data_IF_522762683938
#
_entry.id   IF_522762683938
#
_cell.length_a   1.000
_cell.length_b   1.000
_cell.length_c   1.000
_cell.angle_alpha   90.00
_cell.angle_beta   90.00
_cell.angle_gamma   90.00
#
_symmetry.space_group_name_H-M   'P 1'
#
loop_
_entity.id
_entity.type
_entity.pdbx_description
1 polymer ?
#
# COMPACT_ATOMS: atom_id res chain seq x y z
N UNK A 1 -38.49 51.71 -11.23
CA UNK A 1 -37.71 51.62 -11.07
C UNK A 1 -37.07 51.63 -9.05
N UNK A 2 -35.96 50.58 -8.61
CA UNK A 2 -35.48 49.58 -9.39
C UNK A 2 -35.48 48.22 -8.33
N UNK A 3 -35.59 47.13 -8.17
CA UNK A 3 -35.91 45.98 -7.11
C UNK A 3 -34.57 45.59 -6.27
N UNK A 4 -34.25 45.36 -5.32
CA UNK A 4 -33.32 45.21 -4.32
C UNK A 4 -33.33 43.69 -4.79
N UNK A 5 -32.51 43.22 -5.63
CA UNK A 5 -31.87 42.22 -5.11
C UNK A 5 -31.29 41.25 -4.28
N UNK A 6 -31.96 40.04 -3.39
CA UNK A 6 -31.37 39.44 -2.54
C UNK A 6 -30.51 38.42 -3.29
N UNK A 7 -28.61 38.69 -2.66
CA UNK A 7 -27.39 38.01 -3.72
C UNK A 7 -27.49 36.98 -2.10
N UNK A 8 -27.58 35.84 -2.58
CA UNK A 8 -26.98 34.34 -1.56
C UNK A 8 -25.76 34.70 -2.03
N UNK A 9 -25.01 34.90 -0.92
CA UNK A 9 -22.89 34.22 -0.82
C UNK A 9 -23.72 32.63 -0.69
N UNK A 10 -23.86 32.05 -1.68
CA UNK A 10 -24.12 30.44 -2.05
C UNK A 10 -22.42 29.87 -1.68
N UNK A 11 -21.47 30.48 -1.11
CA UNK A 11 -20.32 30.08 -1.03
C UNK A 11 -19.68 29.45 0.54
N UNK A 12 -19.52 28.30 0.91
CA UNK A 12 -18.13 27.62 1.31
C UNK A 12 -18.70 26.11 1.46
N UNK A 13 -18.65 25.35 0.88
CA UNK A 13 -18.83 23.65 1.07
C UNK A 13 -17.64 23.34 0.21
N UNK A 14 -16.54 23.83 0.64
CA UNK A 14 -15.66 23.37 0.01
C UNK A 14 -14.32 23.10 0.52
N UNK A 15 -14.39 21.96 2.19
CA UNK A 15 -13.25 21.25 2.67
C UNK A 15 -13.76 20.25 3.73
N UNK A 16 -14.40 19.36 3.10
CA UNK A 16 -14.32 17.88 3.92
C UNK A 16 -14.17 16.58 3.24
N UNK A 17 -13.35 17.16 2.64
CA UNK A 17 -12.32 16.08 1.70
C UNK A 17 -11.72 15.32 3.06
N UNK A 18 -12.31 14.33 3.16
CA UNK A 18 -11.39 13.61 4.17
C UNK A 18 -10.27 12.86 3.49
N UNK A 19 -9.44 11.99 4.44
CA UNK A 19 -8.40 11.48 4.02
C UNK A 19 -8.55 9.89 2.89
N UNK A 20 -8.28 10.08 1.67
CA UNK A 20 -8.80 9.46 0.68
C UNK A 20 -7.10 8.62 0.29
N UNK A 21 -7.73 7.49 0.35
CA UNK A 21 -6.61 5.83 -0.27
C UNK A 21 -7.33 5.97 -1.93
N UNK A 22 -6.75 6.12 -2.53
CA UNK A 22 -6.79 6.41 -4.10
C UNK A 22 -6.03 4.36 -4.17
N UNK A 23 -7.24 3.50 -4.58
CA UNK A 23 -6.93 2.08 -4.80
C UNK A 23 -7.32 1.75 -5.62
N UNK A 24 -6.87 0.48 -6.75
CA UNK A 24 -7.18 0.80 -8.10
C UNK A 24 -6.68 -1.02 -8.24
N UNK A 25 -7.62 -2.35 -8.10
CA UNK A 25 -8.80 -2.21 -8.37
C UNK A 25 -9.15 -2.06 -6.66
N UNK A 26 -10.81 -1.41 -6.84
CA UNK A 26 -11.44 -0.98 -5.35
C UNK A 26 -11.44 -2.36 -4.87
N UNK A 27 -10.77 -2.34 -3.38
CA UNK A 27 -11.26 -3.65 -2.77
C UNK A 27 -12.87 -3.73 -2.46
N UNK A 28 -12.97 -5.06 -2.67
CA UNK A 28 -14.62 -5.81 -1.96
C UNK A 28 -14.74 -4.85 -0.74
N UNK A 29 -13.87 -5.23 0.22
CA UNK A 29 -14.39 -4.28 1.63
C UNK A 29 -13.17 -3.12 2.18
N UNK A 30 -13.28 -1.91 2.39
CA UNK A 30 -12.31 -1.35 3.22
C UNK A 30 -12.50 -0.86 4.51
N UNK A 31 -11.59 -1.08 5.24
CA UNK A 31 -11.70 -0.20 6.90
C UNK A 31 -10.43 0.88 6.88
N UNK A 32 -10.33 1.90 6.83
CA UNK A 32 -9.25 2.71 7.54
C UNK A 32 -9.37 3.63 8.45
N UNK A 33 -8.17 3.86 9.16
CA UNK A 33 -8.33 4.80 10.15
C UNK A 33 -7.91 6.72 9.59
N UNK A 34 -7.62 7.64 10.33
CA UNK A 34 -7.57 8.92 9.65
C UNK A 34 -6.22 9.11 9.74
N UNK A 35 -5.14 8.09 10.04
CA UNK A 35 -3.62 8.28 10.79
C UNK A 35 -3.18 7.58 9.83
N UNK A 36 -1.77 8.04 9.40
CA UNK A 36 -0.75 6.91 8.25
C UNK A 36 0.10 6.76 9.74
N UNK A 37 0.62 5.44 8.71
CA UNK A 37 1.95 4.90 9.85
C UNK A 37 3.06 5.00 9.22
N UNK A 38 4.15 5.37 9.79
CA UNK A 38 5.43 5.41 9.58
C UNK A 38 5.92 4.40 9.18
N UNK A 39 7.19 3.85 7.83
CA UNK A 39 7.67 2.89 7.95
C UNK A 39 8.99 3.10 7.01
N UNK A 40 10.35 2.19 8.14
CA UNK A 40 11.51 1.76 7.93
C UNK A 40 11.74 1.12 6.52
N UNK A 41 12.87 2.38 5.34
CA UNK A 41 12.88 1.89 4.14
C UNK A 41 14.28 1.05 4.46
N UNK A 42 15.00 1.24 5.13
CA UNK A 42 16.31 0.28 5.21
C UNK A 42 15.75 -1.22 5.55
N UNK A 43 15.28 -1.22 6.89
CA UNK A 43 14.68 -2.18 7.81
C UNK A 43 13.64 -2.63 7.70
N UNK A 44 12.55 -2.01 6.83
CA UNK A 44 11.57 -2.69 6.34
C UNK A 44 11.86 -4.57 5.96
N UNK A 45 10.90 -5.15 6.10
CA UNK A 45 11.10 -7.07 5.55
C UNK A 45 9.76 -7.42 5.43
N UNK A 46 9.37 -8.01 4.10
CA UNK A 46 8.40 -9.14 4.40
C UNK A 46 9.04 -10.39 4.73
N UNK A 47 7.99 -10.98 5.65
CA UNK A 47 8.32 -12.10 6.33
C UNK A 47 7.28 -12.84 5.94
N UNK A 48 7.91 -14.80 6.24
CA UNK A 48 6.66 -15.16 6.39
C UNK A 48 6.31 -15.39 7.36
N UNK A 49 4.85 -15.84 8.13
CA UNK A 49 4.65 -16.27 9.44
C UNK A 49 4.61 -18.10 9.76
N UNK A 50 4.92 -18.30 10.52
CA UNK A 50 6.00 -19.37 11.24
C UNK A 50 4.74 -20.41 10.79
N UNK A 51 3.24 -20.36 10.86
CA UNK A 51 2.41 -21.10 10.50
C UNK A 51 2.27 -21.25 8.95
N UNK A 52 2.66 -19.90 7.96
CA UNK A 52 2.41 -20.47 6.73
C UNK A 52 2.66 -21.66 5.84
N UNK A 53 2.05 -21.90 5.26
CA UNK A 53 2.18 -22.93 4.18
C UNK A 53 2.81 -22.94 3.30
N UNK A 54 3.48 -21.62 3.19
CA UNK A 54 4.47 -21.47 1.59
C UNK A 54 5.69 -20.59 2.86
N UNK A 55 6.39 -20.86 2.62
CA UNK A 55 8.11 -20.65 3.37
C UNK A 55 9.07 -20.19 2.17
N UNK A 56 10.36 -19.86 2.95
CA UNK A 56 11.55 -19.43 1.86
C UNK A 56 11.49 -20.72 1.71
N UNK A 57 11.97 -20.34 -0.44
CA UNK A 57 12.04 -21.57 -1.40
C UNK A 57 10.68 -21.41 -2.07
N UNK A 58 10.02 -20.79 -1.72
CA UNK A 58 8.53 -20.30 -2.83
C UNK A 58 8.76 -19.31 -3.80
N UNK A 59 9.37 -19.75 -5.25
CA UNK A 59 9.92 -18.76 -5.95
C UNK A 59 8.89 -17.97 -6.17
N UNK A 60 7.76 -17.99 -6.31
CA UNK A 60 6.48 -17.16 -6.61
C UNK A 60 6.46 -15.83 -5.42
N UNK A 61 6.40 -16.02 -4.17
CA UNK A 61 6.48 -15.12 -3.04
C UNK A 61 7.80 -14.50 -2.59
N UNK A 62 8.90 -15.40 -2.95
CA UNK A 62 10.42 -15.01 -2.62
C UNK A 62 11.12 -14.08 -3.98
N UNK A 63 10.38 -13.74 -4.67
CA UNK A 63 10.55 -12.75 -6.44
C UNK A 63 9.33 -11.53 -6.08
N UNK A 64 8.67 -11.66 -5.55
CA UNK A 64 7.63 -10.76 -5.68
C UNK A 64 8.22 -9.73 -4.41
N UNK A 65 8.58 -10.95 -2.98
CA UNK A 65 8.78 -9.84 -2.10
C UNK A 65 10.03 -9.11 -2.56
N UNK A 66 11.03 -9.51 -3.20
CA UNK A 66 12.44 -8.60 -3.89
C UNK A 66 11.49 -7.43 -4.59
N UNK A 67 10.75 -8.03 -5.63
CA UNK A 67 10.29 -7.04 -6.45
C UNK A 67 9.61 -5.83 -5.94
N UNK A 68 8.76 -6.29 -4.97
CA UNK A 68 8.07 -4.96 -4.34
C UNK A 68 9.05 -4.68 -3.22
N UNK A 69 9.63 -4.91 -2.90
CA UNK A 69 11.04 -4.42 -2.14
C UNK A 69 11.58 -3.14 -3.00
N UNK A 70 11.85 -3.12 -4.39
CA UNK A 70 12.84 -3.11 -5.00
C UNK A 70 11.55 -1.40 -5.73
N UNK A 71 10.56 -1.87 -5.87
CA UNK A 71 9.29 -1.13 -6.23
C UNK A 71 9.40 -0.04 -5.17
N UNK A 72 9.15 -0.40 -4.18
CA UNK A 72 8.65 0.65 -2.82
C UNK A 72 9.93 1.60 -2.25
N UNK A 73 11.10 1.08 -2.32
CA UNK A 73 12.16 0.97 -1.90
C UNK A 73 13.72 1.39 -2.48
N UNK A 74 13.41 1.38 -3.76
CA UNK A 74 14.75 0.78 -4.52
C UNK A 74 15.06 2.09 -5.44
N UNK A 75 14.68 3.40 -5.64
CA UNK A 75 15.40 4.48 -6.15
C UNK A 75 15.87 5.68 -5.66
N UNK A 76 16.78 5.66 -5.17
CA UNK A 76 17.79 6.81 -4.64
C UNK A 76 18.00 7.47 -3.22
N UNK A 77 18.99 7.82 -3.14
CA UNK A 77 19.32 7.91 -1.42
C UNK A 77 18.12 8.08 -0.37
N UNK A 78 18.51 7.15 0.15
CA UNK A 78 17.40 7.20 1.67
C UNK A 78 18.62 8.64 2.56
N UNK A 79 18.14 9.73 2.35
CA UNK A 79 18.99 10.69 2.90
C UNK A 79 18.46 10.44 4.31
N UNK A 80 18.70 9.54 5.55
CA UNK A 80 18.22 9.22 6.43
C UNK A 80 18.21 10.94 7.37
N UNK A 81 16.69 11.20 7.26
CA UNK A 81 15.78 12.23 7.43
C UNK A 81 16.09 11.97 9.26
N UNK A 82 16.44 12.79 9.88
CA UNK A 82 16.25 12.54 11.63
C UNK A 82 14.29 12.51 11.97
N UNK A 83 13.85 11.30 12.19
CA UNK A 83 12.43 11.14 12.65
C UNK A 83 12.61 11.38 13.96
N UNK A 84 11.56 11.99 14.47
CA UNK A 84 11.60 12.42 16.20
C UNK A 84 11.57 10.97 16.47
N UNK A 85 11.65 11.05 17.80
CA UNK A 85 11.85 9.71 18.70
C UNK A 85 10.17 9.30 18.94
N UNK A 86 9.40 10.19 19.02
CA UNK A 86 7.95 9.61 18.46
C UNK A 86 7.42 9.25 17.32
N UNK A 87 8.17 9.59 16.27
CA UNK A 87 7.83 8.81 15.28
C UNK A 87 8.31 7.80 14.64
N UNK A 88 9.31 6.90 15.47
CA UNK A 88 10.48 5.65 15.74
C UNK A 88 9.80 4.79 16.47
N UNK A 89 8.74 4.98 17.67
CA UNK A 89 8.02 3.99 18.22
C UNK A 89 6.48 3.70 17.50
N UNK A 90 6.61 3.83 16.46
CA UNK A 90 5.15 3.84 15.80
C UNK A 90 5.79 3.39 14.17
N UNK A 91 6.70 2.66 13.81
CA UNK A 91 7.90 2.88 12.92
C UNK A 91 6.98 1.39 12.68
N UNK A 92 6.70 1.02 11.22
CA UNK A 92 6.11 -0.63 10.95
C UNK A 92 7.71 -0.67 10.10
N UNK A 93 8.38 -2.30 10.31
CA UNK A 93 9.48 -3.02 10.11
C UNK A 93 9.12 -4.29 9.55
N UNK A 94 7.83 -4.59 9.07
CA UNK A 94 7.39 -5.92 8.64
C UNK A 94 6.11 -5.72 8.18
N UNK A 95 6.30 -6.43 6.89
CA UNK A 95 4.39 -7.12 6.37
C UNK A 95 4.66 -8.65 6.67
N UNK A 96 3.88 -9.28 7.92
CA UNK A 96 4.16 -10.97 7.83
C UNK A 96 2.78 -11.15 7.12
N UNK A 97 3.13 -12.13 6.16
CA UNK A 97 2.38 -13.10 5.42
C UNK A 97 1.80 -14.66 5.76
N UNK A 98 0.51 -14.76 5.75
CA UNK A 98 0.47 -15.90 5.84
C UNK A 98 -0.34 -16.64 4.82
N UNK A 99 0.01 -17.37 4.33
CA UNK A 99 -0.60 -18.30 3.29
C UNK A 99 -1.26 -19.70 3.78
N UNK A 100 -2.57 -20.14 3.43
CA UNK A 100 -3.71 -21.32 4.13
C UNK A 100 -2.42 -22.51 3.99
N UNK A 101 -3.08 -22.50 2.56
CA UNK A 101 -2.87 -23.90 1.46
C UNK A 101 -1.96 -23.57 0.58
N UNK A 102 -1.04 -24.63 0.98
CA UNK A 102 0.34 -25.22 0.11
C UNK A 102 -0.08 -25.49 -1.45
N UNK A 103 1.29 -24.63 -2.53
CA UNK A 103 0.56 -24.73 -4.10
C UNK A 103 1.37 -23.81 -4.14
N UNK A 104 3.04 -23.43 -3.60
CA UNK A 104 3.67 -22.38 -4.49
C UNK A 104 4.34 -23.07 -5.77
N UNK A 105 4.75 -24.59 -6.36
CA UNK A 105 5.34 -24.95 -7.48
C UNK A 105 3.92 -24.97 -8.44
N UNK A 106 2.88 -24.44 -8.42
CA UNK A 106 1.29 -24.79 -9.48
C UNK A 106 1.49 -23.68 -10.09
N UNK A 107 0.53 -23.75 -11.34
CA UNK A 107 0.61 -22.52 -11.90
C UNK A 107 -0.90 -22.26 -11.47
N UNK A 108 -1.29 -21.19 -11.20
CA UNK A 108 -2.58 -20.69 -10.84
C UNK A 108 -3.61 -21.36 -12.04
N UNK A 109 -4.86 -21.83 -11.97
CA UNK A 109 -6.13 -22.10 -12.36
C UNK A 109 -6.92 -21.20 -12.39
N UNK A 110 -8.43 -21.26 -12.95
CA UNK A 110 -9.46 -20.85 -12.73
C UNK A 110 -10.08 -20.44 -11.42
N UNK A 111 -9.67 -21.62 -10.78
CA UNK A 111 -10.24 -22.29 -9.32
C UNK A 111 -9.36 -21.63 -8.63
N UNK A 112 -8.20 -21.17 -8.47
CA UNK A 112 -6.86 -20.82 -8.00
C UNK A 112 -8.23 -19.27 -6.82
N UNK A 113 -7.84 -19.69 -5.54
CA UNK A 113 -8.60 -18.55 -4.80
C UNK A 113 -7.69 -17.00 -4.64
N UNK A 114 -7.93 -16.72 -5.09
CA UNK A 114 -6.99 -14.70 -4.76
C UNK A 114 -7.73 -14.49 -3.67
N UNK A 115 -8.54 -14.67 -2.99
CA UNK A 115 -9.10 -13.55 -1.87
C UNK A 115 -7.66 -13.64 -0.67
N UNK A 116 -7.73 -12.42 -0.34
CA UNK A 116 -6.93 -11.81 0.78
C UNK A 116 -7.58 -10.86 2.08
N UNK A 117 -7.01 -10.98 3.25
CA UNK A 117 -7.08 -9.80 4.01
C UNK A 117 -5.80 -9.05 4.73
N UNK A 118 -5.52 -7.79 3.87
CA UNK A 118 -4.53 -6.99 4.62
C UNK A 118 -5.21 -6.40 5.91
N UNK A 119 -4.06 -6.71 7.13
CA UNK A 119 -4.44 -5.77 8.33
C UNK A 119 -3.46 -4.90 8.68
N UNK A 120 -3.33 -3.71 9.09
CA UNK A 120 -2.78 -2.89 9.22
C UNK A 120 -2.91 -1.39 10.37
N UNK A 121 -2.11 -2.04 11.49
CA UNK A 121 -3.30 -1.69 12.98
C UNK A 121 -1.78 -1.65 13.61
N UNK A 122 -1.98 -0.89 14.95
CA UNK A 122 -0.33 -0.30 16.03
C UNK A 122 0.12 -1.76 16.25
N UNK A 123 -0.18 -3.11 16.00
CA UNK A 123 -0.06 -4.11 16.49
C UNK A 123 0.82 -4.66 15.47
N UNK A 124 0.65 -4.90 14.58
CA UNK A 124 1.24 -5.39 13.26
C UNK A 124 0.57 -4.97 11.85
N UNK A 125 1.49 -5.31 10.87
CA UNK A 125 1.21 -5.50 9.35
C UNK A 125 1.15 -7.05 8.87
N UNK A 126 0.01 -7.32 8.77
CA UNK A 126 -0.16 -8.80 8.43
C UNK A 126 -1.27 -8.75 7.50
N UNK A 127 -0.38 -9.85 6.33
CA UNK A 127 -1.46 -9.79 5.17
C UNK A 127 -1.93 -11.91 5.65
N UNK A 128 -3.33 -11.70 4.99
CA UNK A 128 -3.83 -13.79 4.99
C UNK A 128 -4.34 -13.70 3.69
N UNK A 129 -4.00 -14.71 2.84
CA UNK A 129 -4.61 -15.15 1.85
C UNK A 129 -4.57 -16.87 1.87
N UNK A 130 -5.83 -17.49 1.70
CA UNK A 130 -5.73 -18.76 1.19
C UNK A 130 -4.58 -19.34 0.07
N UNK A 131 -4.73 -19.13 -0.87
CA UNK A 131 -3.31 -19.41 -1.52
C UNK A 131 -1.65 -18.31 -1.70
N UNK A 132 -1.40 -18.63 -2.47
CA UNK A 132 0.02 -17.55 -3.10
C UNK A 132 -0.29 -16.32 -3.91
N UNK A 133 -1.66 -16.85 -5.08
CA UNK A 133 -2.31 -16.26 -5.61
C UNK A 133 -3.18 -15.04 -5.06
N UNK A 134 -3.52 -15.27 -3.96
CA UNK A 134 -3.91 -13.76 -3.20
C UNK A 134 -3.05 -13.49 -1.88
N UNK A 135 -2.15 -14.12 -1.97
CA UNK A 135 -0.93 -12.78 -1.15
C UNK A 135 -0.45 -12.03 -2.23
N UNK A 136 -0.49 -12.38 -3.78
CA UNK A 136 0.38 -11.76 -4.47
C UNK A 136 -0.68 -10.48 -4.83
N UNK A 137 -2.05 -10.46 -5.07
CA UNK A 137 -3.50 -9.35 -4.91
C UNK A 137 -2.97 -8.55 -3.66
N UNK A 138 -2.67 -9.17 -2.38
CA UNK A 138 -2.60 -8.32 -1.02
C UNK A 138 -1.21 -7.47 -1.02
N UNK A 139 -0.26 -8.13 -2.00
CA UNK A 139 1.10 -7.56 -1.73
C UNK A 139 1.09 -6.22 -2.79
N UNK A 140 0.07 -6.28 -4.02
CA UNK A 140 -0.26 -5.33 -4.64
C UNK A 140 -1.02 -4.02 -3.84
N UNK A 141 -1.57 -4.29 -3.31
CA UNK A 141 -3.00 -3.40 -2.62
C UNK A 141 -1.95 -2.97 -1.29
N UNK A 142 -1.33 -3.76 -0.57
CA UNK A 142 -0.27 -2.77 -0.04
C UNK A 142 0.76 -2.41 -0.33
N UNK A 143 1.32 -1.79 -1.76
CA UNK A 143 2.56 -0.97 -2.25
C UNK A 143 1.30 -0.03 -2.73
N UNK A 144 0.03 0.33 -3.17
CA UNK A 144 -0.56 1.36 -3.37
C UNK A 144 -0.94 1.92 -1.71
N UNK A 145 -1.13 1.67 -1.07
CA UNK A 145 -0.73 2.10 0.44
C UNK A 145 0.27 2.99 0.97
N UNK A 146 1.26 2.55 0.34
CA UNK A 146 2.84 3.09 0.83
C UNK A 146 2.78 4.63 -0.03
N UNK A 147 2.84 5.22 0.67
CA UNK A 147 3.12 7.01 -0.17
C UNK A 147 4.86 7.51 0.45
N UNK A 148 5.74 8.74 -0.35
CA UNK A 148 6.75 9.49 0.12
C UNK A 148 6.09 10.81 0.07
N UNK A 149 6.59 11.09 1.50
CA UNK A 149 6.25 12.55 1.94
C UNK A 149 7.52 13.32 0.87
N UNK A 150 6.74 14.67 0.74
CA UNK A 150 8.11 15.79 0.46
C UNK A 150 9.43 15.80 1.01
N UNK A 151 9.05 15.55 2.61
CA UNK A 151 10.17 15.59 3.45
C UNK A 151 10.94 14.43 3.57
N UNK A 152 10.37 13.27 2.48
CA UNK A 152 11.33 11.60 2.35
C UNK A 152 11.05 10.92 3.35
N UNK A 153 9.95 11.70 4.17
CA UNK A 153 9.41 10.38 5.03
C UNK A 153 8.60 9.32 3.96
N UNK A 154 9.01 7.66 4.31
CA UNK A 154 7.54 7.05 3.47
C UNK A 154 6.68 6.65 5.28
N UNK A 155 5.40 6.77 4.48
CA UNK A 155 4.29 6.74 5.02
C UNK A 155 3.55 5.44 4.45
N UNK A 156 2.23 4.75 5.07
CA UNK A 156 1.32 4.05 4.47
C UNK A 156 0.05 4.33 5.65
N UNK A 157 -1.08 4.15 4.59
CA UNK A 157 -2.32 4.79 4.85
C UNK A 157 -2.71 5.37 4.23
N UNK A 158 -3.89 6.61 4.61
CA UNK A 158 -4.77 7.38 4.23
C UNK A 158 -3.65 8.79 3.73
N UNK A 159 -4.14 9.36 2.72
CA UNK A 159 -3.76 10.33 2.34
C UNK A 159 -3.97 11.36 2.34
N UNK A 160 -3.77 12.17 3.73
CA UNK A 160 -4.64 14.03 3.47
C UNK A 160 -4.29 14.85 2.34
N UNK A 161 -3.54 14.75 1.52
CA UNK A 161 -3.47 15.86 -0.29
C UNK A 161 -3.31 14.43 -1.04
N UNK A 162 -4.53 14.27 -1.49
CA UNK A 162 -4.18 13.97 -2.99
C UNK A 162 -3.60 14.79 -3.87
N UNK A 163 -1.80 14.31 -4.12
CA UNK A 163 -1.22 15.28 -4.93
C UNK A 163 -1.97 15.17 -6.10
N UNK A 164 -2.54 16.31 -7.06
CA UNK A 164 -3.09 16.01 -8.39
C UNK A 164 -1.99 15.29 -8.89
N UNK A 165 -2.56 14.24 -9.54
CA UNK A 165 -2.05 12.83 -10.24
C UNK A 165 -0.78 13.37 -11.29
N UNK A 166 0.29 14.03 -11.22
CA UNK A 166 1.27 14.23 -12.31
C UNK A 166 2.51 13.51 -11.69
N UNK A 167 3.08 13.32 -10.76
CA UNK A 167 4.36 12.81 -10.40
C UNK A 167 4.65 11.16 -10.29
N UNK A 168 3.58 10.44 -9.53
CA UNK A 168 3.31 8.79 -9.50
C UNK A 168 3.28 8.68 -10.77
N UNK A 169 2.74 8.99 -12.00
CA UNK A 169 2.52 8.98 -13.40
C UNK A 169 3.76 8.88 -14.43
N UNK A 170 4.64 9.76 -14.24
CA UNK A 170 6.17 10.11 -15.17
C UNK A 170 6.74 8.36 -14.44
N UNK A 171 7.14 8.03 -13.47
CA UNK A 171 8.57 7.15 -13.36
C UNK A 171 7.20 5.76 -13.32
N UNK A 172 6.15 5.46 -13.11
CA UNK A 172 5.27 4.34 -13.13
C UNK A 172 4.61 4.15 -14.96
N UNK A 173 4.78 5.02 -15.38
CA UNK A 173 3.88 4.75 -16.86
C UNK A 173 4.75 4.00 -17.83
N UNK A 174 5.91 4.02 -17.67
CA UNK A 174 6.97 4.02 -18.67
C UNK A 174 7.12 2.03 -18.61
N UNK A 175 7.50 1.51 -16.91
CA UNK A 175 7.57 0.34 -16.54
C UNK A 175 6.04 -0.49 -16.35
N UNK A 176 5.01 0.14 -16.04
CA UNK A 176 3.49 -0.66 -16.04
C UNK A 176 3.09 -0.74 -17.31
N UNK A 177 3.24 -0.56 -18.45
CA UNK A 177 2.53 -0.78 -19.65
C UNK A 177 3.55 -2.11 -20.12
N UNK A 178 3.99 -2.92 -19.60
CA UNK A 178 4.62 -4.38 -19.72
C UNK A 178 4.20 -5.07 -18.81
N UNK A 179 3.73 -4.94 -17.92
CA UNK A 179 3.50 -5.33 -16.41
C UNK A 179 2.02 -5.86 -16.22
N UNK A 180 1.50 -5.38 -17.00
CA UNK A 180 -0.03 -4.77 -16.55
C UNK A 180 -1.01 -6.80 -17.78
N UNK A 181 0.24 -7.19 -18.82
CA UNK A 181 0.08 -8.23 -19.57
C UNK A 181 1.01 -9.33 -19.65
N UNK A 182 1.77 -9.64 -18.19
CA UNK A 182 1.87 -10.67 -18.20
C UNK A 182 1.32 -12.09 -16.78
#
# INVERSE_FOLDING_TARGET
MAGSRLWFPLLLAAALAGPATALWPWPQYIQTSDWPYTISPHSFQFQYHVRSAAQSGCSVLDEAFQRYRDLLFGSESWDGSALTEKQKTLEKRSLVILVVTPGCDQLPSLESLENYTLTINNEQCFLLSETVWGALRGLETFSQLVWRSPEGTVSMGPQKRAPFKSQVCSQCSESWKYLIFL
#
